data_IF_598176994057
#
_entry.id   IF_598176994057
#
_cell.length_a   1.000
_cell.length_b   1.000
_cell.length_c   1.000
_cell.angle_alpha   90.00
_cell.angle_beta   90.00
_cell.angle_gamma   90.00
#
_symmetry.space_group_name_H-M   'P 1'
#
loop_
_entity.id
_entity.type
_entity.pdbx_description
1 polymer ?
#
# COMPACT_ATOMS: atom_id res chain seq x y z
N UNK A 1 -31.25 32.48 33.21
CA UNK A 1 -29.90 32.90 33.29
C UNK A 1 -28.77 31.73 33.38
N UNK A 2 -29.51 30.42 34.29
CA UNK A 2 -28.41 29.07 34.41
C UNK A 2 -28.12 27.97 33.72
N UNK A 3 -29.11 28.10 32.54
CA UNK A 3 -28.69 27.15 31.33
C UNK A 3 -28.25 27.94 30.56
N UNK A 4 -27.82 29.44 30.08
CA UNK A 4 -26.92 29.89 29.17
C UNK A 4 -25.64 29.90 29.72
N UNK A 5 -24.96 29.74 30.75
CA UNK A 5 -23.89 29.19 31.06
C UNK A 5 -23.15 27.61 31.45
N UNK A 6 -24.44 26.76 31.06
CA UNK A 6 -23.82 25.13 30.90
C UNK A 6 -23.40 25.25 29.43
N UNK A 7 -24.28 25.94 28.61
CA UNK A 7 -24.06 26.15 27.30
C UNK A 7 -22.87 26.72 26.56
N UNK A 8 -22.36 27.18 27.30
CA UNK A 8 -20.99 28.36 27.23
C UNK A 8 -19.74 27.20 27.99
N UNK A 9 -20.12 26.50 28.78
CA UNK A 9 -18.90 25.58 29.00
C UNK A 9 -18.86 24.36 28.55
N UNK A 10 -20.17 23.56 27.53
CA UNK A 10 -19.70 22.60 26.40
C UNK A 10 -19.33 22.83 25.24
N UNK A 11 -19.38 24.82 25.09
CA UNK A 11 -18.67 24.57 23.23
C UNK A 11 -17.09 25.50 23.44
N UNK A 12 -16.51 25.49 25.01
CA UNK A 12 -15.45 25.32 25.47
C UNK A 12 -14.38 24.72 25.95
N UNK A 13 -15.12 23.23 25.70
CA UNK A 13 -14.67 21.70 25.83
C UNK A 13 -14.33 21.22 24.70
N UNK A 14 -15.39 21.33 23.31
CA UNK A 14 -14.82 20.82 21.90
C UNK A 14 -13.87 21.65 21.65
N UNK A 15 -13.29 22.77 21.92
CA UNK A 15 -12.22 23.74 21.45
C UNK A 15 -10.56 23.17 21.17
N UNK A 16 -10.72 22.22 22.29
CA UNK A 16 -9.73 21.39 22.24
C UNK A 16 -9.56 20.08 21.39
N UNK A 17 -9.59 20.31 19.98
CA UNK A 17 -8.94 19.46 19.30
C UNK A 17 -7.60 19.14 19.52
N UNK A 18 -6.62 18.68 19.86
CA UNK A 18 -4.90 18.26 19.84
C UNK A 18 -5.15 17.64 18.66
N UNK A 19 -4.37 18.33 17.55
CA UNK A 19 -3.87 18.60 16.45
C UNK A 19 -2.85 17.40 16.94
N UNK A 20 -3.09 15.79 16.97
CA UNK A 20 -1.67 15.63 17.00
C UNK A 20 -1.05 15.21 15.17
N UNK A 21 -0.05 16.06 15.61
CA UNK A 21 0.93 15.49 13.90
C UNK A 21 1.82 15.00 14.46
N UNK A 22 2.79 14.16 13.84
CA UNK A 22 3.20 13.62 13.42
C UNK A 22 5.32 14.15 14.03
N UNK A 23 5.67 14.21 14.24
CA UNK A 23 6.79 15.03 14.77
C UNK A 23 8.25 14.86 13.58
N UNK A 24 7.65 13.39 13.32
CA UNK A 24 8.57 13.42 12.01
C UNK A 24 7.68 13.43 10.83
N UNK A 25 7.72 13.87 9.51
CA UNK A 25 7.19 13.78 8.39
C UNK A 25 8.22 13.56 7.51
N UNK A 26 7.62 12.65 6.16
CA UNK A 26 8.13 12.87 4.79
C UNK A 26 7.25 13.21 3.69
N UNK A 27 8.30 14.17 2.92
CA UNK A 27 7.56 15.09 2.29
C UNK A 27 7.99 14.46 0.74
N UNK A 28 6.84 14.39 -0.03
CA UNK A 28 6.84 13.80 -1.21
C UNK A 28 5.66 12.24 -1.03
N UNK A 29 6.26 11.75 -2.53
CA UNK A 29 5.57 10.54 -2.44
C UNK A 29 6.16 9.35 -1.92
N UNK A 30 5.34 8.19 -1.35
CA UNK A 30 5.90 7.35 -0.52
C UNK A 30 6.22 5.81 -1.42
N UNK A 31 5.82 6.52 -3.19
CA UNK A 31 6.30 5.01 -3.91
C UNK A 31 6.94 6.26 -4.94
N UNK A 32 8.43 5.73 -5.19
CA UNK A 32 9.57 6.22 -5.77
C UNK A 32 9.47 4.96 -7.24
N UNK A 33 9.16 5.45 -8.40
CA UNK A 33 9.27 4.32 -9.72
C UNK A 33 10.61 4.83 -10.91
N UNK A 34 11.40 4.06 -10.40
CA UNK A 34 12.56 4.59 -11.23
C UNK A 34 12.89 3.15 -12.45
N UNK A 35 13.08 3.47 -14.00
CA UNK A 35 12.97 2.95 -15.11
C UNK A 35 14.57 2.97 -15.10
N UNK A 36 14.76 1.73 -15.75
CA UNK A 36 16.34 1.70 -16.02
C UNK A 36 16.64 0.09 -16.58
N UNK A 37 18.01 0.24 -17.01
CA UNK A 37 18.36 -1.55 -17.44
C UNK A 37 19.42 -1.84 -16.83
N UNK A 38 19.80 -2.94 -17.20
CA UNK A 38 21.21 -3.51 -16.69
C UNK A 38 21.98 -2.74 -16.39
N UNK A 39 22.44 -2.78 -15.42
CA UNK A 39 23.97 -1.72 -15.25
C UNK A 39 24.23 -0.50 -15.68
N UNK A 40 22.46 0.34 -15.55
CA UNK A 40 22.08 1.39 -14.90
C UNK A 40 22.41 1.44 -13.26
N UNK A 41 22.87 3.13 -12.97
CA UNK A 41 22.98 3.49 -11.56
C UNK A 41 21.49 4.67 -12.19
N UNK A 42 21.23 4.67 -10.60
CA UNK A 42 20.50 5.51 -10.50
C UNK A 42 20.32 6.26 -9.18
N UNK A 43 20.17 7.47 -9.36
CA UNK A 43 20.08 8.32 -8.09
C UNK A 43 18.85 8.82 -7.71
N UNK A 44 18.31 8.28 -6.30
CA UNK A 44 17.10 9.67 -5.58
C UNK A 44 17.36 10.40 -4.43
N UNK A 45 16.40 10.45 -4.23
CA UNK A 45 16.05 11.37 -2.56
C UNK A 45 14.74 11.03 -2.00
N UNK A 46 14.82 10.97 -0.72
CA UNK A 46 13.97 11.16 0.35
C UNK A 46 13.89 12.72 1.21
N UNK A 47 12.96 13.49 1.07
CA UNK A 47 13.04 14.44 1.86
C UNK A 47 12.00 14.79 3.54
N UNK A 48 12.92 14.59 4.41
CA UNK A 48 12.32 14.33 5.48
C UNK A 48 12.48 15.74 6.55
N UNK A 49 11.18 15.89 7.12
CA UNK A 49 10.93 17.07 7.76
C UNK A 49 10.50 16.78 9.26
N UNK A 50 11.45 17.68 10.55
CA UNK A 50 11.03 17.40 11.74
C UNK A 50 9.81 18.60 12.02
N UNK A 51 8.27 18.19 12.18
CA UNK A 51 7.69 19.51 12.51
C UNK A 51 7.54 19.77 14.14
N UNK A 52 7.96 19.37 14.97
CA UNK A 52 8.59 20.12 16.35
C UNK A 52 9.49 20.85 16.30
N UNK A 53 9.63 21.35 17.63
CA UNK A 53 10.61 22.71 17.82
C UNK A 53 11.82 22.15 18.38
N UNK A 54 11.50 21.11 19.37
CA UNK A 54 12.29 19.99 19.60
C UNK A 54 13.52 19.22 18.72
N UNK A 55 14.73 18.63 18.69
CA UNK A 55 15.43 18.01 18.07
C UNK A 55 14.79 16.73 17.77
N UNK A 56 14.90 15.69 16.70
CA UNK A 56 14.47 14.73 16.59
C UNK A 56 15.00 13.38 16.13
N UNK A 57 15.53 12.02 16.87
CA UNK A 57 16.54 11.38 16.08
C UNK A 57 15.52 10.90 15.03
N UNK A 58 16.22 10.71 13.79
CA UNK A 58 15.52 9.57 12.74
C UNK A 58 16.55 8.37 12.49
N UNK A 59 16.11 7.30 12.06
CA UNK A 59 16.43 6.15 11.66
C UNK A 59 15.79 5.88 10.33
N UNK A 60 16.92 5.27 9.41
CA UNK A 60 16.58 5.00 7.92
C UNK A 60 17.09 3.81 8.11
N UNK A 61 16.26 2.56 7.59
CA UNK A 61 16.54 0.98 7.58
C UNK A 61 16.13 0.20 6.08
N UNK A 62 16.12 -0.41 5.36
CA UNK A 62 15.83 -1.14 4.69
C UNK A 62 14.62 -2.48 4.84
N UNK A 63 13.78 -2.74 3.95
CA UNK A 63 13.08 -3.96 4.24
C UNK A 63 12.29 -4.29 2.97
N UNK A 64 11.99 -5.57 2.96
CA UNK A 64 11.21 -6.05 1.62
C UNK A 64 9.75 -5.59 2.44
N UNK A 65 9.29 -5.62 0.94
CA UNK A 65 7.22 -4.81 1.19
C UNK A 65 6.58 -6.80 0.36
N UNK A 66 5.84 -7.45 1.75
CA UNK A 66 4.99 -8.07 0.69
C UNK A 66 3.75 -8.19 1.37
N UNK A 67 2.59 -8.63 0.77
CA UNK A 67 1.32 -8.59 0.91
C UNK A 67 0.42 -9.64 -0.13
N UNK A 68 -0.54 -10.29 0.98
CA UNK A 68 -1.64 -11.23 0.33
C UNK A 68 -3.11 -10.87 0.50
N UNK A 69 -3.53 -11.99 0.41
CA UNK A 69 -5.31 -12.30 0.00
C UNK A 69 -6.24 -12.05 1.57
N UNK A 70 -5.48 -12.10 2.58
CA UNK A 70 -5.79 -11.51 3.91
C UNK A 70 -5.71 -10.29 4.14
N UNK A 71 -5.00 -9.35 3.20
CA UNK A 71 -4.52 -7.62 3.14
C UNK A 71 -3.80 -7.07 4.31
N UNK A 72 -3.15 -8.60 5.11
CA UNK A 72 -1.58 -8.72 5.15
C UNK A 72 -0.46 -7.82 4.85
N UNK A 73 0.27 -7.15 5.42
CA UNK A 73 1.30 -6.47 4.72
C UNK A 73 2.52 -7.00 5.81
N UNK A 74 3.79 -7.45 5.18
CA UNK A 74 4.49 -7.70 6.17
C UNK A 74 5.86 -7.09 5.65
N UNK A 75 6.76 -6.13 6.38
CA UNK A 75 7.95 -5.92 6.08
C UNK A 75 8.94 -6.81 6.54
N UNK A 76 9.51 -7.75 5.78
CA UNK A 76 10.72 -8.79 6.02
C UNK A 76 11.99 -8.22 6.10
N UNK A 77 13.28 -9.20 6.17
CA UNK A 77 14.46 -8.70 6.03
C UNK A 77 14.75 -8.57 4.95
N UNK A 78 15.88 -7.60 4.17
CA UNK A 78 16.18 -6.74 2.70
C UNK A 78 16.62 -7.81 2.47
N UNK A 79 15.86 -8.70 0.71
CA UNK A 79 16.44 -9.53 0.16
C UNK A 79 15.94 -10.70 0.24
N UNK A 80 14.57 -10.57 1.16
CA UNK A 80 14.21 -12.10 1.14
C UNK A 80 13.27 -12.80 0.32
N UNK A 81 12.74 -11.74 -1.03
CA UNK A 81 12.25 -12.27 -1.56
C UNK A 81 12.55 -12.17 -3.52
N UNK A 82 12.72 -13.20 -4.44
CA UNK A 82 13.16 -13.10 -5.73
C UNK A 82 13.06 -11.75 -6.23
N UNK A 83 12.24 -11.01 -6.18
CA UNK A 83 12.22 -9.62 -7.12
C UNK A 83 12.55 -8.44 -6.04
N UNK A 84 13.37 -8.94 -5.18
CA UNK A 84 13.83 -7.69 -3.98
C UNK A 84 14.98 -6.95 -4.74
N UNK A 85 14.83 -5.58 -5.07
CA UNK A 85 16.30 -4.80 -5.02
C UNK A 85 17.09 -4.42 -4.11
N UNK A 86 16.78 -4.63 -2.89
CA UNK A 86 17.21 -4.33 -1.40
C UNK A 86 18.81 -4.23 -1.57
N UNK A 87 19.51 -5.04 -1.91
CA UNK A 87 20.89 -5.01 -2.48
C UNK A 87 21.47 -4.57 -3.56
N UNK A 88 20.70 -3.58 -4.28
CA UNK A 88 20.91 -2.75 -5.21
C UNK A 88 20.70 -1.76 -4.93
N UNK A 89 20.56 -1.41 -3.61
CA UNK A 89 20.10 0.31 -3.25
C UNK A 89 21.42 -0.06 -1.63
N UNK A 90 21.98 1.55 -2.27
CA UNK A 90 22.83 1.92 -0.96
C UNK A 90 21.80 3.57 -0.81
N UNK A 91 22.25 4.01 0.19
CA UNK A 91 21.50 5.07 1.37
C UNK A 91 22.40 5.69 2.53
N UNK A 92 22.68 7.00 2.42
CA UNK A 92 22.77 7.95 3.40
C UNK A 92 22.53 8.89 3.75
N UNK A 93 21.63 9.69 5.23
CA UNK A 93 22.73 8.83 6.00
C UNK A 93 21.70 7.46 6.61
N UNK A 94 21.82 6.86 7.77
CA UNK A 94 21.41 5.75 8.04
C UNK A 94 20.30 6.15 9.61
N UNK A 95 21.19 6.77 10.22
CA UNK A 95 20.46 7.79 11.29
C UNK A 95 20.83 9.27 11.20
N UNK A 96 20.21 10.38 11.57
CA UNK A 96 20.39 11.90 11.54
C UNK A 96 19.69 12.16 12.76
N UNK A 97 19.76 13.56 13.56
CA UNK A 97 19.11 14.00 14.25
C UNK A 97 18.85 15.51 13.66
N UNK A 98 17.59 15.64 13.34
CA UNK A 98 17.10 16.46 12.94
C UNK A 98 16.68 17.56 13.70
N UNK A 99 17.23 19.14 13.44
CA UNK A 99 17.12 20.20 14.33
C UNK A 99 15.22 20.51 14.59
N UNK A 100 14.74 21.33 15.18
CA UNK A 100 13.69 21.39 15.27
C UNK A 100 13.30 22.66 14.11
N UNK A 101 12.47 22.26 13.58
CA UNK A 101 11.68 22.03 12.36
C UNK A 101 12.57 22.57 10.83
N UNK A 102 13.68 21.69 10.91
CA UNK A 102 14.69 21.26 9.75
C UNK A 102 13.65 20.05 9.03
N UNK A 103 14.30 21.04 7.63
CA UNK A 103 14.04 19.78 6.60
C UNK A 103 15.61 19.29 6.37
N UNK A 104 15.95 18.15 6.00
CA UNK A 104 16.90 16.67 5.70
C UNK A 104 16.50 15.61 4.48
N UNK A 105 17.59 15.59 3.59
CA UNK A 105 17.48 14.87 2.13
C UNK A 105 18.24 13.42 2.68
N UNK A 106 17.87 12.31 2.60
CA UNK A 106 18.19 11.35 2.49
C UNK A 106 18.72 10.93 0.91
N UNK A 107 19.61 10.67 0.79
CA UNK A 107 20.30 10.55 -0.97
C UNK A 107 20.26 9.21 -0.81
N UNK A 108 19.71 8.33 -1.96
CA UNK A 108 19.92 6.64 -1.96
C UNK A 108 20.33 6.46 -3.96
N UNK A 109 21.61 5.38 -3.98
CA UNK A 109 21.36 5.19 -4.69
C UNK A 109 21.49 3.99 -5.49
N UNK A 110 20.53 3.36 -6.52
CA UNK A 110 20.52 1.98 -7.25
C UNK A 110 21.47 1.75 -8.19
N UNK A 111 22.38 0.55 -7.81
CA UNK A 111 22.91 0.12 -9.19
C UNK A 111 22.38 -1.19 -9.72
N UNK A 112 21.74 -1.04 -10.78
CA UNK A 112 20.96 -2.42 -11.52
C UNK A 112 22.04 -3.46 -12.06
N UNK A 113 22.06 -4.43 -11.23
CA UNK A 113 22.64 -5.74 -11.71
C UNK A 113 23.13 -5.68 -13.27
N UNK A 114 24.17 -5.82 -13.82
CA UNK A 114 24.83 -6.24 -15.28
C UNK A 114 24.15 -8.02 -15.49
N UNK A 115 22.70 -8.21 -15.67
CA UNK A 115 22.19 -9.36 -15.95
C UNK A 115 20.86 -9.70 -17.40
N UNK A 116 21.56 -10.12 -18.04
CA UNK A 116 20.73 -10.39 -19.40
C UNK A 116 19.05 -10.72 -19.13
N UNK A 117 19.17 -11.30 -17.83
CA UNK A 117 17.74 -12.17 -17.30
C UNK A 117 16.95 -11.51 -16.65
N UNK A 118 17.17 -10.12 -16.39
CA UNK A 118 16.55 -9.19 -15.65
C UNK A 118 15.33 -8.28 -16.20
N UNK A 119 14.40 -8.69 -15.70
CA UNK A 119 13.02 -8.06 -16.59
C UNK A 119 11.98 -7.96 -15.27
N UNK A 120 10.48 -7.23 -15.97
CA UNK A 120 9.97 -6.84 -14.96
C UNK A 120 10.29 -5.61 -14.33
N UNK A 121 9.22 -5.98 -12.74
CA UNK A 121 9.46 -4.96 -11.47
C UNK A 121 10.29 -5.74 -10.42
N UNK A 122 11.36 -5.07 -9.79
CA UNK A 122 11.88 -5.04 -8.14
C UNK A 122 11.38 -3.89 -7.80
N UNK A 123 11.10 -4.19 -6.21
CA UNK A 123 10.99 -3.66 -4.75
C UNK A 123 11.59 -3.69 -3.60
N UNK A 124 11.93 -2.79 -2.96
CA UNK A 124 12.17 -2.83 -1.95
C UNK A 124 11.33 -1.76 -1.03
N UNK A 125 11.72 -1.10 0.52
CA UNK A 125 11.04 -0.57 0.96
C UNK A 125 12.82 0.46 1.65
N UNK A 126 12.62 1.64 1.99
CA UNK A 126 13.21 2.75 2.87
C UNK A 126 12.35 3.09 3.86
N UNK A 127 12.77 2.08 5.12
CA UNK A 127 11.59 2.98 5.98
C UNK A 127 12.56 3.96 6.78
N UNK A 128 11.55 4.63 7.07
CA UNK A 128 11.90 6.27 7.98
C UNK A 128 10.88 6.05 9.58
N UNK A 129 11.62 6.12 10.19
CA UNK A 129 11.56 5.95 11.55
C UNK A 129 11.46 6.98 12.45
N UNK A 130 10.92 7.69 13.25
CA UNK A 130 11.39 8.85 14.41
C UNK A 130 11.79 7.64 15.72
N UNK A 131 12.80 8.33 16.06
CA UNK A 131 13.39 7.34 17.83
C UNK A 131 12.53 8.29 18.72
N UNK A 132 11.67 7.60 19.65
CA UNK A 132 11.29 8.51 20.59
C UNK A 132 12.25 7.70 22.28
N UNK A 133 12.62 8.68 22.60
CA UNK A 133 13.62 8.51 23.78
C UNK A 133 12.89 7.92 24.85
N UNK A 134 13.48 6.52 25.27
CA UNK A 134 13.20 6.33 26.58
C UNK A 134 13.68 6.72 27.75
N UNK A 135 12.72 7.62 28.56
CA UNK A 135 13.15 8.23 29.60
C UNK A 135 13.27 7.01 30.86
N UNK A 136 14.48 6.97 31.36
CA UNK A 136 14.41 6.03 32.33
C UNK A 136 14.13 5.74 33.63
N UNK A 137 14.04 6.94 34.21
CA UNK A 137 13.27 8.07 35.58
C UNK A 137 11.92 7.72 35.06
N UNK A 138 10.92 7.66 34.29
CA UNK A 138 9.69 7.17 34.54
C UNK A 138 9.25 6.36 35.39
N UNK A 139 8.88 6.48 36.11
CA UNK A 139 8.44 5.30 37.32
C UNK A 139 7.01 5.24 37.33
N UNK A 140 6.23 4.62 36.86
CA UNK A 140 5.11 4.25 37.39
C UNK A 140 3.52 4.71 36.84
N UNK A 141 3.25 4.81 35.79
CA UNK A 141 2.39 4.87 34.44
C UNK A 141 2.31 4.42 33.53
N UNK A 142 0.91 3.82 33.27
CA UNK A 142 1.07 3.27 31.57
C UNK A 142 1.44 4.69 30.73
N UNK A 143 2.41 4.45 30.05
CA UNK A 143 2.96 5.56 29.09
C UNK A 143 2.47 5.39 27.43
N UNK A 144 1.41 5.50 26.90
CA UNK A 144 1.67 5.01 25.55
C UNK A 144 2.34 5.63 24.68
N UNK A 145 3.63 5.25 23.83
CA UNK A 145 4.46 5.91 23.05
C UNK A 145 3.65 5.40 21.48
N UNK A 146 3.45 6.59 20.27
CA UNK A 146 3.23 6.17 19.45
C UNK A 146 4.70 6.70 18.48
N UNK A 147 4.91 5.86 17.77
CA UNK A 147 6.23 5.62 16.98
C UNK A 147 5.82 5.97 15.41
N UNK A 148 5.54 6.79 14.52
CA UNK A 148 5.02 6.90 12.97
C UNK A 148 6.49 6.39 12.35
N UNK A 149 6.19 5.63 11.66
CA UNK A 149 6.61 4.56 10.05
C UNK A 149 6.68 5.41 8.86
N UNK A 150 7.28 5.58 8.28
CA UNK A 150 6.97 6.02 6.97
C UNK A 150 7.83 4.79 5.80
N UNK A 151 6.91 3.88 5.19
CA UNK A 151 7.53 3.01 4.23
C UNK A 151 7.60 3.22 2.53
N UNK A 152 8.88 3.91 2.65
CA UNK A 152 9.28 4.33 1.04
C UNK A 152 9.24 3.44 0.26
N UNK A 153 8.47 2.99 -0.78
CA UNK A 153 8.59 1.83 -1.81
C UNK A 153 9.42 2.52 -2.79
N UNK A 154 10.82 1.65 -3.01
CA UNK A 154 12.08 2.08 -3.95
C UNK A 154 11.59 1.12 -5.04
N UNK A 155 11.11 1.24 -6.14
CA UNK A 155 10.70 0.12 -7.54
C UNK A 155 11.44 0.41 -8.57
N UNK A 156 12.25 -0.71 -9.08
CA UNK A 156 13.38 -0.21 -10.09
C UNK A 156 12.12 -1.58 -11.18
N UNK A 157 11.87 -0.90 -11.91
CA UNK A 157 11.03 -1.33 -13.33
C UNK A 157 12.36 -1.61 -14.23
N UNK A 158 12.37 -2.57 -14.92
CA UNK A 158 13.53 -2.80 -15.71
C UNK A 158 12.74 -2.52 -17.53
N UNK A 159 13.35 -2.37 -18.40
CA UNK A 159 13.01 -2.01 -19.28
C UNK A 159 12.44 -3.10 -20.15
N UNK A 160 13.05 -4.02 -20.18
CA UNK A 160 12.15 -5.17 -20.50
C UNK A 160 11.06 -5.71 -19.51
N UNK A 161 9.86 -5.52 -19.80
CA UNK A 161 8.85 -5.51 -18.70
C UNK A 161 8.72 -6.54 -18.10
N UNK A 162 8.84 -8.02 -19.80
CA UNK A 162 8.72 -9.31 -18.92
C UNK A 162 7.25 -9.28 -19.50
N UNK A 163 6.52 -10.68 -18.67
CA UNK A 163 5.59 -11.25 -19.41
C UNK A 163 4.12 -10.51 -18.60
N UNK A 164 2.97 -9.47 -18.48
CA UNK A 164 2.35 -9.65 -17.50
C UNK A 164 0.99 -11.11 -17.79
N UNK A 165 0.76 -11.16 -16.28
CA UNK A 165 -0.42 -12.15 -15.93
C UNK A 165 -1.25 -12.18 -14.44
N UNK A 166 -2.59 -11.70 -14.88
CA UNK A 166 -3.40 -12.07 -13.62
C UNK A 166 -4.11 -13.02 -13.39
N UNK A 167 -3.80 -14.04 -12.18
CA UNK A 167 -4.32 -15.55 -12.67
C UNK A 167 -5.48 -15.17 -11.26
N UNK A 168 -7.13 -15.06 -11.29
CA UNK A 168 -8.28 -15.17 -10.58
C UNK A 168 -8.23 -16.74 -9.93
N UNK A 169 -8.06 -16.66 -9.15
CA UNK A 169 -8.63 -17.51 -7.91
C UNK A 169 -10.40 -17.60 -8.20
N UNK A 170 -10.99 -18.47 -7.51
CA UNK A 170 -12.23 -19.66 -7.37
C UNK A 170 -13.25 -18.08 -6.96
N UNK A 171 -14.05 -17.49 -7.64
CA UNK A 171 -15.04 -16.40 -6.96
C UNK A 171 -15.40 -17.18 -5.67
N UNK A 172 -15.27 -15.91 -4.19
CA UNK A 172 -16.29 -16.54 -3.18
C UNK A 172 -17.15 -15.53 -3.34
N UNK A 173 -18.36 -16.01 -2.54
CA UNK A 173 -19.53 -15.59 -1.70
C UNK A 173 -19.31 -15.02 0.06
N UNK A 174 -19.11 -14.00 0.20
CA UNK A 174 -19.29 -13.66 1.90
C UNK A 174 -20.01 -12.83 2.56
N UNK A 175 -20.02 -13.16 3.17
CA UNK A 175 -21.54 -13.29 4.29
C UNK A 175 -21.31 -12.42 5.32
N UNK A 176 -21.56 -11.03 5.88
CA UNK A 176 -21.22 -9.78 6.89
C UNK A 176 -22.75 -9.49 7.72
N UNK A 177 -22.78 -9.75 8.48
CA UNK A 177 -24.16 -9.02 8.75
C UNK A 177 -24.74 -9.71 8.18
N UNK A 178 -26.07 -8.38 7.20
CA UNK A 178 -26.90 -8.53 6.14
C UNK A 178 -26.71 -8.20 4.96
N UNK A 179 -25.30 -8.31 5.02
CA UNK A 179 -24.69 -8.04 3.23
C UNK A 179 -24.27 -9.25 2.73
N UNK A 180 -24.18 -8.81 1.46
CA UNK A 180 -23.69 -10.39 1.04
C UNK A 180 -22.77 -9.48 -0.04
N UNK A 181 -21.14 -10.01 -0.77
CA UNK A 181 -20.21 -9.68 -1.36
C UNK A 181 -19.80 -10.94 -2.35
N UNK A 182 -19.65 -10.95 -3.37
CA UNK A 182 -18.60 -11.19 -3.81
C UNK A 182 -17.29 -10.76 -4.27
N UNK A 183 -16.50 -11.73 -3.45
CA UNK A 183 -15.03 -11.86 -3.41
C UNK A 183 -14.39 -12.49 -4.52
N UNK A 184 -13.28 -11.47 -5.07
CA UNK A 184 -12.36 -11.64 -6.38
C UNK A 184 -11.17 -12.07 -5.79
N UNK A 185 -10.08 -12.78 -5.83
CA UNK A 185 -8.87 -12.89 -5.71
C UNK A 185 -8.11 -12.92 -6.48
N UNK A 186 -7.05 -12.00 -6.81
CA UNK A 186 -6.35 -11.87 -7.89
C UNK A 186 -4.77 -12.22 -7.50
N UNK A 187 -3.68 -13.36 -8.54
CA UNK A 187 -2.58 -13.38 -7.96
C UNK A 187 -2.25 -12.96 -9.02
N UNK A 188 -1.12 -12.27 -8.72
CA UNK A 188 0.10 -11.37 -10.07
C UNK A 188 1.11 -12.52 -10.35
N UNK A 189 1.12 -13.25 -11.09
CA UNK A 189 1.81 -14.54 -11.40
C UNK A 189 2.85 -14.15 -12.26
N UNK A 190 3.05 -12.59 -13.09
CA UNK A 190 3.70 -12.32 -13.91
C UNK A 190 4.93 -11.64 -13.63
N UNK A 191 5.29 -10.96 -14.19
CA UNK A 191 7.01 -10.16 -14.27
C UNK A 191 6.75 -8.96 -13.55
N UNK A 192 5.96 -7.68 -14.00
CA UNK A 192 5.47 -6.60 -13.56
C UNK A 192 4.55 -6.30 -12.93
N UNK A 193 4.46 -4.78 -12.23
CA UNK A 193 3.17 -4.65 -11.58
C UNK A 193 2.18 -4.09 -12.51
N UNK A 194 1.50 -4.55 -12.00
CA UNK A 194 0.01 -4.68 -12.24
C UNK A 194 -0.51 -3.92 -11.20
N UNK A 195 -1.70 -2.30 -11.61
CA UNK A 195 -2.59 -1.78 -10.75
C UNK A 195 -4.14 -1.77 -11.67
N UNK A 196 -4.57 -3.46 -11.01
CA UNK A 196 -6.22 -3.53 -12.13
C UNK A 196 -7.44 -2.77 -11.45
N UNK A 197 -8.25 -2.26 -12.16
CA UNK A 197 -9.40 -2.07 -11.68
C UNK A 197 -10.31 -3.31 -12.10
N UNK A 198 -10.87 -4.01 -11.08
CA UNK A 198 -11.51 -4.89 -11.52
C UNK A 198 -12.50 -4.93 -11.43
N UNK A 199 -13.74 -4.66 -12.32
CA UNK A 199 -14.80 -4.80 -12.78
C UNK A 199 -15.92 -6.25 -12.96
N UNK A 200 -17.18 -6.12 -12.60
CA UNK A 200 -18.14 -6.96 -12.38
C UNK A 200 -19.53 -6.57 -13.94
N UNK A 201 -19.91 -7.54 -14.25
CA UNK A 201 -20.92 -7.17 -15.01
C UNK A 201 -21.80 -8.69 -14.49
N UNK A 202 -23.43 -8.67 -14.01
CA UNK A 202 -23.90 -9.60 -13.55
C UNK A 202 -25.18 -9.99 -14.78
N UNK A 203 -25.30 -11.32 -15.21
CA UNK A 203 -26.38 -11.25 -16.10
C UNK A 203 -27.38 -12.49 -15.64
N UNK A 204 -28.40 -11.92 -15.76
CA UNK A 204 -29.69 -12.78 -15.21
C UNK A 204 -29.67 -14.56 -16.74
N UNK A 205 -31.03 -15.50 -15.92
CA UNK A 205 -30.65 -16.38 -17.23
C UNK A 205 -31.32 -16.12 -18.77
N UNK A 206 -31.61 -14.92 -18.84
CA UNK A 206 -32.17 -14.20 -19.83
C UNK A 206 -31.38 -13.63 -21.09
N UNK A 207 -30.19 -13.47 -19.79
CA UNK A 207 -28.64 -12.69 -20.65
C UNK A 207 -29.23 -11.21 -20.27
N UNK A 208 -30.15 -10.91 -19.46
CA UNK A 208 -30.57 -9.00 -19.40
C UNK A 208 -29.17 -9.07 -18.30
N UNK A 209 -28.26 -7.80 -18.09
CA UNK A 209 -27.76 -6.78 -16.99
C UNK A 209 -28.34 -6.64 -16.18
N UNK A 210 -27.99 -7.07 -15.06
CA UNK A 210 -28.45 -6.82 -13.84
C UNK A 210 -28.09 -5.85 -13.21
N UNK A 211 -26.36 -5.99 -13.02
CA UNK A 211 -25.41 -5.52 -12.27
C UNK A 211 -24.53 -4.71 -12.60
N UNK A 212 -23.68 -3.82 -12.54
CA UNK A 212 -22.35 -3.51 -13.89
C UNK A 212 -22.06 -2.56 -12.18
N UNK A 213 -20.81 -2.93 -11.57
CA UNK A 213 -20.38 -2.55 -10.35
C UNK A 213 -18.47 -2.70 -10.13
N UNK A 214 -17.89 -1.74 -10.30
CA UNK A 214 -16.01 -1.61 -10.21
C UNK A 214 -15.62 -1.20 -8.59
N UNK A 215 -14.12 -1.55 -8.94
CA UNK A 215 -13.33 -1.17 -7.42
C UNK A 215 -12.08 -0.11 -8.27
N UNK A 216 -11.94 0.40 -6.98
CA UNK A 216 -10.65 1.31 -7.34
C UNK A 216 -9.47 0.31 -7.22
N UNK A 217 -8.22 0.78 -7.93
CA UNK A 217 -7.15 0.17 -8.85
C UNK A 217 -6.45 -0.03 -7.12
N UNK A 218 -5.95 -1.40 -7.01
CA UNK A 218 -4.85 -1.96 -6.02
C UNK A 218 -3.90 -2.64 -7.14
N UNK A 219 -2.85 -2.07 -6.55
CA UNK A 219 -1.86 -2.63 -6.75
C UNK A 219 -1.16 -4.17 -7.09
N UNK A 220 -0.56 -4.53 -7.67
CA UNK A 220 -0.03 -6.66 -7.13
C UNK A 220 1.56 -6.36 -7.67
N UNK A 221 2.24 -6.23 -7.11
CA UNK A 221 3.95 -6.72 -7.37
C UNK A 221 3.41 -8.46 -7.60
N UNK A 222 4.89 -8.65 -8.92
CA UNK A 222 4.64 -9.97 -8.74
C UNK A 222 5.19 -10.94 -7.74
N UNK A 223 4.10 -11.96 -8.02
CA UNK A 223 4.29 -13.26 -6.83
C UNK A 223 3.25 -12.56 -5.76
N UNK A 224 2.94 -11.54 -5.66
CA UNK A 224 1.83 -11.01 -4.35
C UNK A 224 0.15 -11.45 -4.76
N UNK A 225 -0.61 -10.83 -4.01
CA UNK A 225 -2.14 -11.53 -4.37
C UNK A 225 -2.94 -10.20 -3.74
N UNK A 226 -4.38 -9.99 -4.55
CA UNK A 226 -5.09 -9.02 -3.71
C UNK A 226 -6.72 -9.35 -3.59
N UNK A 227 -7.36 -9.54 -2.87
CA UNK A 227 -9.03 -9.40 -2.26
C UNK A 227 -9.40 -8.23 -2.96
N UNK A 228 -10.93 -8.67 -4.07
CA UNK A 228 -11.36 -7.52 -4.49
C UNK A 228 -13.16 -7.96 -3.74
N UNK A 229 -13.32 -6.92 -3.66
CA UNK A 229 -14.79 -6.96 -2.52
C UNK A 229 -16.34 -6.13 -3.78
N UNK A 230 -17.04 -6.65 -4.23
CA UNK A 230 -18.31 -5.95 -4.51
C UNK A 230 -19.76 -5.96 -3.90
N UNK A 231 -20.19 -5.59 -3.43
CA UNK A 231 -21.29 -5.57 -2.63
C UNK A 231 -22.57 -5.91 -3.53
N UNK A 232 -22.95 -7.02 -3.35
CA UNK A 232 -24.53 -7.63 -4.30
C UNK A 232 -25.96 -6.77 -3.69
N UNK A 233 -25.47 -6.10 -2.68
CA UNK A 233 -27.11 -5.05 -2.24
C UNK A 233 -27.97 -4.83 -3.92
N UNK A 234 -29.15 -4.80 -3.48
CA UNK A 234 -30.32 -4.63 -4.26
C UNK A 234 -30.18 -6.18 -5.69
N UNK A 235 -29.19 -7.23 -5.66
CA UNK A 235 -29.24 -8.43 -6.66
C UNK A 235 -30.36 -9.51 -6.15
N UNK A 236 -31.62 -9.78 -6.20
CA UNK A 236 -32.22 -10.60 -6.14
C UNK A 236 -31.54 -12.01 -5.91
N UNK A 237 -31.95 -12.84 -4.16
CA UNK A 237 -31.03 -13.99 -4.26
C UNK A 237 -31.75 -15.14 -4.75
N UNK A 238 -31.73 -16.25 -4.74
CA UNK A 238 -32.56 -17.57 -4.86
C UNK A 238 -31.90 -17.30 -6.39
N UNK A 239 -31.16 -17.65 -7.39
CA UNK A 239 -31.08 -17.37 -8.82
C UNK A 239 -29.79 -17.41 -8.96
N UNK A 240 -29.79 -17.83 -10.01
CA UNK A 240 -28.69 -18.03 -11.52
C UNK A 240 -28.04 -16.96 -11.72
N UNK A 241 -27.08 -16.52 -11.76
CA UNK A 241 -26.32 -15.54 -12.62
C UNK A 241 -25.36 -16.00 -13.64
N UNK A 242 -24.60 -15.26 -14.62
CA UNK A 242 -23.47 -15.18 -15.02
C UNK A 242 -23.14 -13.95 -15.37
N UNK A 243 -21.74 -14.08 -14.34
CA UNK A 243 -20.84 -13.24 -14.30
C UNK A 243 -19.65 -13.17 -15.00
N UNK A 244 -19.47 -11.82 -15.65
CA UNK A 244 -18.07 -11.79 -16.22
C UNK A 244 -17.57 -10.77 -15.25
N UNK A 245 -16.24 -10.73 -15.57
CA UNK A 245 -15.24 -10.34 -14.66
C UNK A 245 -13.99 -9.80 -15.82
N UNK A 246 -13.75 -8.69 -15.03
CA UNK A 246 -12.38 -8.00 -15.89
C UNK A 246 -12.28 -7.77 -14.90
N UNK A 247 -10.35 -7.49 -15.23
CA UNK A 247 -9.57 -7.13 -14.55
C UNK A 247 -8.81 -6.21 -15.52
N UNK A 248 -8.85 -5.18 -15.61
CA UNK A 248 -8.19 -4.19 -16.35
C UNK A 248 -6.87 -3.09 -15.93
N UNK A 249 -5.74 -3.60 -15.67
CA UNK A 249 -4.09 -3.03 -15.64
C UNK A 249 -4.30 -1.71 -16.80
N UNK A 250 -2.69 -1.27 -16.50
CA UNK A 250 -2.23 0.17 -17.45
C UNK A 250 -1.50 -0.87 -18.58
N UNK A 251 -1.96 -0.23 -20.13
CA UNK A 251 -1.25 -0.23 -21.29
C UNK A 251 -1.92 -1.65 -22.09
N UNK A 252 -2.77 -1.96 -21.55
CA UNK A 252 -3.20 -3.34 -22.52
C UNK A 252 -3.11 -4.45 -21.66
N UNK A 253 -2.92 -4.80 -20.18
CA UNK A 253 -3.32 -5.93 -19.38
C UNK A 253 -4.50 -5.72 -18.96
N UNK A 254 -5.36 -6.69 -20.37
CA UNK A 254 -6.83 -6.85 -19.46
C UNK A 254 -7.27 -8.56 -19.35
N UNK A 255 -7.59 -9.01 -18.26
CA UNK A 255 -7.71 -10.40 -17.84
C UNK A 255 -9.11 -10.66 -17.64
N UNK A 256 -9.95 -11.61 -18.16
CA UNK A 256 -11.37 -11.69 -17.78
C UNK A 256 -11.78 -13.43 -17.19
N UNK A 257 -12.61 -13.63 -16.53
CA UNK A 257 -13.14 -14.49 -16.11
C UNK A 257 -14.57 -14.52 -16.64
N UNK A 258 -15.45 -15.85 -16.77
CA UNK A 258 -17.02 -16.01 -16.96
C UNK A 258 -17.09 -17.21 -15.62
N UNK A 259 -17.92 -16.65 -15.11
CA UNK A 259 -17.99 -17.13 -13.52
C UNK A 259 -19.60 -17.71 -13.48
N UNK A 260 -20.18 -18.72 -13.21
CA UNK A 260 -21.51 -18.89 -12.85
C UNK A 260 -22.16 -18.84 -11.22
N UNK A 261 -22.31 -18.01 -11.34
CA UNK A 261 -22.97 -17.69 -9.52
C UNK A 261 -24.12 -17.99 -9.11
N UNK A 262 -24.59 -18.34 -8.13
CA UNK A 262 -26.14 -18.98 -7.75
C UNK A 262 -26.13 -18.51 -5.76
N UNK A 263 -26.88 -17.81 -5.58
CA UNK A 263 -26.92 -17.22 -3.87
C UNK A 263 -28.78 -16.60 -3.77
#
# INVERSE_FOLDING_TARGET
MKICRLFFFITLLTAFSLISNASVEVLGSLKHVLNGKPGDVIKGEIKIQNNDITDQEVKVYQTDLLYNLQENTFYDEPGSHKRSNATWIQFSPKSVILKGKEIRTIQYEITIPQADTLRGTYWSVLMVEGVVPIDPNQKGDLSIRTVTRYAIQVVTEIANKGIGSLKFLEPTLVKEGNKLFLAIDLVNDGEHYIAPEVSIELFDEKGASVMVISTPKKGLYPTTSSRFRFDLEGVPGGKTYQAMIVAAGLENDVFGLEYKLFF
#
